data_IF_715145124345
#
_entry.id   IF_715145124345
#
_cell.length_a   1.000
_cell.length_b   1.000
_cell.length_c   1.000
_cell.angle_alpha   90.00
_cell.angle_beta   90.00
_cell.angle_gamma   90.00
#
_symmetry.space_group_name_H-M   'P 1'
#
loop_
_entity.id
_entity.type
_entity.pdbx_description
1 polymer ?
#
# COMPACT_ATOMS: atom_id res chain seq x y z
N UNK A 1 -17.67 60.30 -29.10
CA UNK A 1 -16.22 58.66 -29.05
C UNK A 1 -16.79 58.77 -27.59
N UNK A 2 -17.63 57.48 -27.61
CA UNK A 2 -17.77 56.68 -25.98
C UNK A 2 -16.47 55.78 -26.10
N UNK A 3 -16.54 56.52 -24.48
CA UNK A 3 -14.79 55.56 -23.98
C UNK A 3 -15.94 54.43 -23.26
N UNK A 4 -16.08 53.32 -23.69
CA UNK A 4 -16.45 51.63 -23.11
C UNK A 4 -14.50 51.44 -22.46
N UNK A 5 -15.13 51.84 -20.88
CA UNK A 5 -14.87 51.04 -19.68
C UNK A 5 -14.88 50.10 -19.30
N UNK A 6 -14.22 49.12 -20.05
CA UNK A 6 -14.32 47.59 -19.82
C UNK A 6 -13.32 47.26 -18.68
N UNK A 7 -15.10 46.95 -17.88
CA UNK A 7 -14.81 46.58 -16.23
C UNK A 7 -14.02 44.95 -16.33
N UNK A 8 -13.33 44.92 -16.64
CA UNK A 8 -11.96 43.76 -16.13
C UNK A 8 -12.73 42.85 -14.68
N UNK A 9 -13.47 42.22 -14.20
CA UNK A 9 -13.98 42.00 -12.85
C UNK A 9 -12.96 40.87 -12.65
N UNK A 10 -12.41 40.49 -11.83
CA UNK A 10 -11.10 39.68 -11.60
C UNK A 10 -12.29 38.36 -10.81
N UNK A 11 -12.17 37.64 -11.85
CA UNK A 11 -12.76 36.05 -11.01
C UNK A 11 -11.68 35.58 -9.95
N UNK A 12 -12.18 36.06 -8.83
CA UNK A 12 -11.27 35.18 -7.86
C UNK A 12 -11.26 33.53 -7.95
N UNK A 13 -10.32 32.77 -8.56
CA UNK A 13 -10.09 31.45 -8.69
C UNK A 13 -10.12 30.79 -7.34
N UNK A 14 -11.05 30.17 -6.44
CA UNK A 14 -10.71 29.37 -5.25
C UNK A 14 -10.03 28.09 -5.57
N UNK A 15 -7.95 28.33 -5.63
CA UNK A 15 -7.39 27.35 -5.65
C UNK A 15 -7.55 26.50 -5.22
N UNK A 16 -8.20 25.65 -4.67
CA UNK A 16 -8.26 24.47 -3.48
C UNK A 16 -7.06 23.66 -3.47
N UNK A 17 -5.46 23.69 -2.65
CA UNK A 17 -4.86 23.03 -3.44
C UNK A 17 -5.39 21.53 -3.17
N UNK A 18 -4.71 20.70 -4.70
CA UNK A 18 -5.24 19.24 -5.24
C UNK A 18 -4.61 18.50 -3.48
N UNK A 19 -5.39 17.91 -3.34
CA UNK A 19 -5.18 16.64 -1.83
C UNK A 19 -4.68 15.57 -2.94
N UNK A 20 -2.93 15.29 -2.81
CA UNK A 20 -2.42 14.19 -3.39
C UNK A 20 -3.84 12.85 -3.21
N UNK A 21 -3.51 12.24 -4.60
CA UNK A 21 -4.60 10.91 -4.34
C UNK A 21 -3.85 10.28 -3.40
N UNK A 22 -4.31 9.17 -2.45
CA UNK A 22 -3.84 8.54 -1.46
C UNK A 22 -3.10 7.69 -2.22
N UNK A 23 -1.77 7.05 -1.65
CA UNK A 23 -0.74 6.60 -2.44
C UNK A 23 -1.18 5.14 -1.87
N UNK A 24 -1.87 4.08 -2.47
CA UNK A 24 -2.06 2.99 -2.17
C UNK A 24 -0.74 2.23 -1.96
N UNK A 25 -0.09 1.69 -0.82
CA UNK A 25 0.89 0.87 -1.06
C UNK A 25 0.35 -0.28 -1.68
N UNK A 26 1.86 -1.03 -2.00
CA UNK A 26 1.07 -2.38 -2.81
C UNK A 26 1.18 -3.58 -1.81
N UNK A 27 0.57 -4.06 -1.52
CA UNK A 27 1.07 -5.41 -0.74
C UNK A 27 1.34 -6.57 -1.40
N UNK A 28 2.67 -6.97 -2.02
CA UNK A 28 2.98 -7.89 -2.84
C UNK A 28 3.62 -8.78 -2.13
N UNK A 29 4.64 -7.88 -1.19
CA UNK A 29 5.94 -8.91 -0.65
C UNK A 29 5.82 -8.98 0.97
N UNK A 30 6.78 -9.84 1.60
CA UNK A 30 6.37 -9.22 3.30
C UNK A 30 6.95 -7.83 3.74
N UNK A 31 8.38 -7.38 2.52
CA UNK A 31 8.39 -5.75 2.62
C UNK A 31 7.44 -5.37 2.39
N UNK A 32 6.66 -5.16 1.82
CA UNK A 32 5.57 -4.20 1.52
C UNK A 32 4.61 -3.97 2.79
N UNK A 33 4.38 -5.39 3.36
CA UNK A 33 3.27 -5.24 4.92
C UNK A 33 4.27 -4.67 6.02
N UNK A 34 5.37 -4.87 6.21
CA UNK A 34 5.97 -4.48 7.26
C UNK A 34 6.26 -2.88 7.31
N UNK A 35 6.53 -2.10 5.94
CA UNK A 35 6.60 -1.23 6.06
C UNK A 35 4.82 -0.37 6.05
N UNK A 36 3.55 -1.26 5.50
CA UNK A 36 2.65 -0.48 6.01
C UNK A 36 2.07 -0.79 7.29
N UNK A 37 2.34 -2.13 8.03
CA UNK A 37 2.55 -2.26 9.11
C UNK A 37 3.02 -0.96 10.30
N UNK A 38 4.58 -0.50 9.77
CA UNK A 38 4.96 0.17 10.36
C UNK A 38 3.82 1.56 10.45
N UNK A 39 3.54 1.83 9.72
CA UNK A 39 3.10 3.00 8.86
C UNK A 39 1.67 3.45 9.71
N UNK A 40 0.47 2.05 10.32
CA UNK A 40 -0.14 1.92 11.11
C UNK A 40 -0.03 2.05 12.47
N UNK A 41 1.17 1.82 12.74
CA UNK A 41 1.99 2.10 14.13
C UNK A 41 2.14 3.45 14.64
N UNK A 42 2.74 4.01 13.57
CA UNK A 42 3.21 5.28 13.82
C UNK A 42 1.60 6.66 14.02
N UNK A 43 0.78 6.08 12.94
CA UNK A 43 -0.47 6.83 13.20
C UNK A 43 -0.84 6.55 14.32
N UNK A 44 -1.44 5.54 14.70
CA UNK A 44 -1.88 5.01 16.15
C UNK A 44 -0.95 5.63 16.99
N UNK A 45 0.18 5.70 17.14
CA UNK A 45 1.12 5.89 18.43
C UNK A 45 0.98 7.56 18.08
N UNK A 46 1.07 8.61 17.20
CA UNK A 46 0.66 9.51 16.83
C UNK A 46 -1.04 10.11 17.11
N UNK A 47 -1.75 9.19 17.35
CA UNK A 47 -3.07 9.55 17.94
C UNK A 47 -4.10 9.70 16.31
N UNK A 48 -3.42 9.54 15.51
CA UNK A 48 -3.79 10.18 13.94
C UNK A 48 -4.91 9.32 13.32
N UNK A 49 -5.34 8.06 13.94
CA UNK A 49 -6.12 6.83 13.63
C UNK A 49 -6.14 6.52 15.27
N UNK A 50 -7.32 5.91 15.70
CA UNK A 50 -7.78 4.83 17.03
C UNK A 50 -7.28 3.71 16.74
N UNK A 51 -7.24 3.36 18.16
CA UNK A 51 -6.26 2.33 18.22
C UNK A 51 -7.22 1.11 18.27
N UNK A 52 -9.00 1.12 17.97
CA UNK A 52 -9.37 0.08 17.43
C UNK A 52 -9.06 -0.31 15.89
N UNK A 53 -9.53 1.35 15.24
CA UNK A 53 -8.71 0.97 13.94
C UNK A 53 -7.75 0.03 13.25
N UNK A 54 -6.88 0.66 14.02
CA UNK A 54 -5.45 0.36 14.12
C UNK A 54 -5.01 -0.94 14.18
N UNK A 55 -5.83 -1.48 15.52
CA UNK A 55 -5.69 -3.08 15.66
C UNK A 55 -6.43 -3.66 14.18
N UNK A 56 -7.18 -3.65 14.13
CA UNK A 56 -7.92 -4.12 12.56
C UNK A 56 -7.26 -4.07 11.70
N UNK A 57 -6.56 -2.94 10.82
CA UNK A 57 -5.93 -2.96 9.97
C UNK A 57 -4.84 -3.89 10.49
N UNK A 58 -4.14 -3.80 11.58
CA UNK A 58 -3.10 -4.44 11.53
C UNK A 58 -3.17 -6.26 11.82
N UNK A 59 -4.47 -6.63 11.89
CA UNK A 59 -5.02 -7.77 12.09
C UNK A 59 -4.67 -8.37 10.23
N UNK A 60 -5.61 -7.38 9.70
CA UNK A 60 -5.65 -8.02 8.00
C UNK A 60 -4.24 -7.99 7.41
N UNK A 61 -3.26 -7.06 7.39
CA UNK A 61 -2.26 -7.06 7.49
C UNK A 61 -1.36 -8.15 7.63
N UNK A 62 -1.69 -9.01 8.87
CA UNK A 62 -1.04 -9.93 9.34
C UNK A 62 -1.80 -11.12 8.72
N UNK A 63 -2.96 -10.99 8.11
CA UNK A 63 -3.31 -12.23 7.06
C UNK A 63 -2.69 -12.61 6.12
N UNK A 64 -2.29 -11.25 5.47
CA UNK A 64 -1.77 -10.56 3.97
C UNK A 64 -0.54 -11.80 3.98
N UNK A 65 0.47 -10.91 5.10
CA UNK A 65 1.18 -11.79 5.70
C UNK A 65 1.50 -13.22 5.66
N UNK A 66 0.56 -14.46 5.73
CA UNK A 66 0.91 -15.63 6.12
C UNK A 66 0.70 -15.91 4.88
N UNK A 67 -0.26 -15.32 4.13
CA UNK A 67 -0.88 -15.81 2.46
C UNK A 67 0.13 -15.77 1.92
N UNK A 68 0.87 -14.77 1.29
CA UNK A 68 2.28 -14.21 1.12
C UNK A 68 3.27 -15.44 1.43
N UNK A 69 4.00 -15.96 2.80
CA UNK A 69 4.79 -16.47 3.43
C UNK A 69 3.93 -17.94 3.07
N UNK A 70 3.18 -18.10 2.90
CA UNK A 70 2.60 -19.65 2.31
C UNK A 70 2.62 -20.05 0.97
N UNK A 71 2.85 -19.12 -0.03
CA UNK A 71 3.07 -19.34 -1.40
C UNK A 71 4.50 -18.97 -1.81
N UNK A 72 5.42 -18.63 -0.69
CA UNK A 72 6.69 -18.67 -1.20
C UNK A 72 7.33 -19.69 -0.93
N UNK A 73 6.75 -20.61 0.29
CA UNK A 73 7.16 -21.41 1.02
C UNK A 73 6.62 -22.86 0.24
N UNK A 74 5.56 -22.77 -0.31
CA UNK A 74 5.22 -23.45 -1.43
C UNK A 74 5.87 -23.67 -3.13
N UNK A 75 6.19 -22.49 -2.86
CA UNK A 75 6.80 -22.33 -4.67
C UNK A 75 8.40 -22.99 -4.37
N UNK A 76 8.89 -22.72 -2.90
CA UNK A 76 10.18 -23.57 -2.90
C UNK A 76 10.23 -24.56 -2.54
N UNK A 77 9.19 -25.58 -1.80
CA UNK A 77 8.68 -26.76 -1.74
C UNK A 77 8.94 -27.09 -3.05
N UNK A 78 8.14 -27.07 -4.21
CA UNK A 78 7.86 -27.16 -5.59
C UNK A 78 8.99 -27.00 -6.04
N UNK A 79 10.03 -26.26 -5.78
CA UNK A 79 11.23 -26.26 -6.79
C UNK A 79 12.24 -27.29 -6.56
N UNK A 80 12.28 -27.87 -4.39
CA UNK A 80 13.19 -28.33 -4.09
C UNK A 80 12.32 -29.97 -5.07
N UNK A 81 11.11 -30.49 -4.62
CA UNK A 81 10.48 -31.90 -5.60
C UNK A 81 10.82 -32.06 -6.69
N UNK A 82 11.16 -30.77 -7.53
CA UNK A 82 11.49 -30.88 -9.19
C UNK A 82 12.95 -31.37 -8.91
N UNK A 83 14.03 -30.47 -8.58
CA UNK A 83 15.41 -30.77 -8.41
C UNK A 83 15.57 -32.29 -7.96
N UNK A 84 14.88 -32.80 -6.86
CA UNK A 84 14.96 -34.18 -6.28
C UNK A 84 14.57 -35.09 -7.54
N UNK A 85 13.26 -34.90 -8.18
CA UNK A 85 12.65 -35.77 -9.23
C UNK A 85 13.92 -36.24 -10.11
N UNK A 86 14.59 -34.69 -10.92
CA UNK A 86 15.46 -34.77 -11.56
C UNK A 86 16.78 -35.48 -11.16
N UNK A 87 17.32 -35.38 -10.20
CA UNK A 87 18.79 -36.30 -9.66
C UNK A 87 18.22 -37.76 -9.29
N UNK A 88 17.08 -38.00 -8.88
CA UNK A 88 16.69 -39.40 -8.80
C UNK A 88 16.51 -40.04 -10.58
N UNK A 89 16.01 -39.43 -11.53
CA UNK A 89 15.95 -39.82 -12.76
C UNK A 89 17.32 -40.00 -13.82
N UNK A 90 18.38 -39.52 -13.17
CA UNK A 90 19.55 -39.45 -13.42
C UNK A 90 20.52 -40.23 -12.98
N UNK A 91 20.10 -40.90 -12.33
CA UNK A 91 20.71 -42.20 -10.96
C UNK A 91 20.32 -43.53 -11.51
#
# INVERSE_FOLDING_TARGET
>A
MASQKSDLEIIEIDSQPATPPPRWMSLRTLMDVRVEMARVYREARSKKIPSGEASRLTFILGQISRIIESEELSRRAELIETIMKERKAVK
#
